data_IF_505134575839
#
_entry.id   IF_505134575839
#
_cell.length_a   1.000
_cell.length_b   1.000
_cell.length_c   1.000
_cell.angle_alpha   90.00
_cell.angle_beta   90.00
_cell.angle_gamma   90.00
#
_symmetry.space_group_name_H-M   'P 1'
#
loop_
_entity.id
_entity.type
_entity.pdbx_description
1 polymer ?
#
# COMPACT_ATOMS: atom_id res chain seq x y z
N UNK A 1 -11.78 -48.47 -22.90
CA UNK A 1 -10.82 -47.60 -22.99
C UNK A 1 -10.82 -46.59 -23.94
N UNK A 2 -11.56 -45.61 -24.46
CA UNK A 2 -11.66 -44.86 -25.39
C UNK A 2 -10.22 -44.25 -25.59
N UNK A 3 -9.38 -44.57 -26.84
CA UNK A 3 -8.46 -44.44 -27.48
C UNK A 3 -8.77 -42.86 -28.14
N UNK A 4 -8.49 -41.58 -27.34
CA UNK A 4 -8.41 -40.41 -27.44
C UNK A 4 -7.18 -40.49 -28.84
N UNK A 5 -7.68 -40.02 -30.13
CA UNK A 5 -6.64 -39.43 -31.09
C UNK A 5 -5.77 -39.42 -30.95
N UNK A 6 -4.59 -38.90 -31.68
CA UNK A 6 -3.34 -37.85 -31.62
C UNK A 6 -3.63 -36.60 -31.33
N UNK A 7 -4.62 -36.11 -32.32
CA UNK A 7 -5.06 -34.90 -32.70
C UNK A 7 -5.94 -34.05 -31.11
N UNK A 8 -6.63 -34.63 -30.59
CA UNK A 8 -7.28 -34.54 -29.32
C UNK A 8 -6.20 -33.53 -28.16
N UNK A 9 -5.34 -35.02 -28.38
CA UNK A 9 -3.90 -34.67 -27.33
C UNK A 9 -3.44 -33.28 -27.43
N UNK A 10 -3.21 -32.90 -29.22
CA UNK A 10 -2.71 -31.81 -29.38
C UNK A 10 -3.34 -30.64 -29.20
N UNK A 11 -4.71 -30.61 -29.45
CA UNK A 11 -6.07 -29.72 -29.05
C UNK A 11 -5.88 -29.58 -27.53
N UNK A 12 -5.57 -30.43 -26.76
CA UNK A 12 -5.83 -29.97 -25.21
C UNK A 12 -4.52 -29.05 -24.82
N UNK A 13 -3.18 -29.93 -25.14
CA UNK A 13 -2.09 -29.09 -24.96
C UNK A 13 -2.11 -27.41 -25.48
N UNK A 14 -2.27 -27.41 -26.27
CA UNK A 14 -2.46 -25.87 -27.27
C UNK A 14 -3.60 -25.62 -26.21
N UNK A 15 -4.56 -25.80 -25.98
CA UNK A 15 -5.70 -25.01 -25.02
C UNK A 15 -5.30 -24.16 -23.56
N UNK A 16 -4.26 -25.54 -22.99
CA UNK A 16 -3.52 -25.40 -21.70
C UNK A 16 -2.82 -24.36 -22.12
N UNK A 17 -1.85 -24.42 -22.68
CA UNK A 17 -0.71 -23.44 -23.01
C UNK A 17 -1.37 -22.10 -23.73
N UNK A 18 -2.66 -21.81 -23.73
CA UNK A 18 -3.01 -19.99 -24.61
C UNK A 18 -3.73 -20.06 -23.05
N UNK A 19 -4.72 -20.66 -22.52
CA UNK A 19 -4.77 -19.99 -20.87
C UNK A 19 -3.91 -19.73 -20.04
N UNK A 20 -2.33 -21.00 -20.39
CA UNK A 20 -2.06 -20.25 -19.14
C UNK A 20 -1.28 -19.06 -19.57
N UNK A 21 -1.11 -18.78 -20.94
CA UNK A 21 0.09 -17.82 -21.59
C UNK A 21 -1.57 -16.28 -21.24
N UNK A 22 -2.47 -16.20 -21.39
CA UNK A 22 -3.43 -15.13 -21.09
C UNK A 22 -3.09 -15.31 -19.32
N UNK A 23 -3.68 -16.07 -19.07
CA UNK A 23 -3.24 -15.61 -17.36
C UNK A 23 -2.08 -14.94 -16.61
N UNK A 24 -0.77 -15.55 -17.23
CA UNK A 24 0.66 -14.86 -16.92
C UNK A 24 0.72 -13.61 -17.48
N UNK A 25 0.01 -13.17 -18.98
CA UNK A 25 0.05 -12.04 -19.32
C UNK A 25 -0.95 -10.90 -18.95
N UNK A 26 -1.83 -11.38 -18.10
CA UNK A 26 -2.88 -10.61 -17.71
C UNK A 26 -2.17 -10.32 -16.07
N UNK A 27 -1.88 -11.33 -15.18
CA UNK A 27 -1.23 -11.29 -14.36
C UNK A 27 0.13 -10.19 -14.11
N UNK A 28 0.93 -10.44 -15.08
CA UNK A 28 2.09 -9.37 -15.18
C UNK A 28 1.96 -7.93 -15.85
N UNK A 29 1.17 -7.95 -16.95
CA UNK A 29 0.96 -6.47 -17.36
C UNK A 29 0.12 -5.76 -17.10
N UNK A 30 -0.96 -6.24 -15.97
CA UNK A 30 -1.83 -5.62 -15.26
C UNK A 30 -2.24 -5.73 -13.83
N UNK A 31 -2.37 -6.71 -13.25
CA UNK A 31 -2.92 -6.83 -12.05
C UNK A 31 -1.68 -6.49 -11.06
N UNK A 32 -0.22 -6.88 -11.11
CA UNK A 32 1.04 -6.72 -10.74
C UNK A 32 1.08 -5.23 -10.74
N UNK A 33 1.30 -4.88 -11.60
CA UNK A 33 1.53 -3.42 -11.67
C UNK A 33 0.32 -2.62 -11.06
N UNK A 34 -1.00 -2.99 -11.20
CA UNK A 34 -1.94 -2.07 -10.38
C UNK A 34 -1.69 -2.22 -8.63
N UNK A 35 -1.06 -3.54 -8.74
CA UNK A 35 -1.00 -3.56 -6.65
C UNK A 35 0.32 -2.94 -6.46
N UNK A 36 1.42 -2.82 -7.41
CA UNK A 36 2.22 -1.68 -6.86
C UNK A 36 2.32 -0.15 -7.30
N UNK A 37 1.43 -0.43 -7.88
CA UNK A 37 1.26 1.15 -7.96
C UNK A 37 1.20 1.92 -6.33
N UNK A 38 1.56 2.77 -6.44
CA UNK A 38 1.67 3.86 -5.78
C UNK A 38 0.52 4.34 -4.79
N UNK A 39 -0.06 4.17 -3.93
CA UNK A 39 -1.41 4.67 -3.63
C UNK A 39 -1.40 6.14 -4.54
N UNK A 40 -2.38 6.36 -4.94
CA UNK A 40 -2.70 8.31 -5.11
C UNK A 40 -3.69 8.57 -4.01
N UNK A 41 -3.25 9.76 -3.41
CA UNK A 41 -3.78 10.37 -2.21
C UNK A 41 -3.89 11.38 -3.12
N UNK A 42 -5.22 12.20 -2.29
CA UNK A 42 -5.54 13.19 -2.38
C UNK A 42 -4.55 14.38 -2.00
N UNK A 43 -4.27 15.34 -2.75
CA UNK A 43 -3.32 16.62 -2.20
C UNK A 43 -3.23 16.92 -1.04
N UNK A 44 -4.03 17.48 -0.21
CA UNK A 44 -4.29 18.16 0.50
C UNK A 44 -3.38 16.93 2.01
N UNK A 45 -3.33 15.72 1.46
CA UNK A 45 -3.51 14.62 2.45
C UNK A 45 -1.79 14.78 2.29
N UNK A 46 -1.03 15.06 0.95
CA UNK A 46 0.32 15.16 0.65
C UNK A 46 0.79 16.62 1.57
N UNK A 47 -0.12 17.52 1.39
CA UNK A 47 -0.19 19.18 1.35
C UNK A 47 -1.21 19.08 1.98
N UNK A 48 -0.80 19.11 3.70
CA UNK A 48 -2.69 19.40 4.32
C UNK A 48 -2.67 21.23 4.91
N UNK A 49 -3.82 21.39 5.07
CA UNK A 49 -4.31 22.76 5.16
C UNK A 49 -3.37 23.36 6.57
N UNK A 50 -3.14 22.39 7.34
CA UNK A 50 -2.85 22.72 8.82
C UNK A 50 -1.51 21.61 9.38
N UNK A 51 -0.28 22.12 9.93
CA UNK A 51 0.35 21.06 10.72
C UNK A 51 0.27 21.23 12.28
N UNK A 52 0.53 20.14 12.79
CA UNK A 52 0.46 20.22 13.79
C UNK A 52 1.93 19.93 14.67
N UNK A 53 1.78 21.31 15.82
CA UNK A 53 3.08 21.13 16.19
C UNK A 53 3.12 19.98 17.80
N UNK A 54 4.14 19.30 17.74
CA UNK A 54 4.44 19.03 19.06
C UNK A 54 6.03 19.29 20.07
N UNK A 55 5.65 20.01 21.09
CA UNK A 55 6.73 20.38 21.41
C UNK A 55 7.00 19.43 22.56
N UNK A 56 8.51 19.21 22.51
CA UNK A 56 9.53 17.92 23.33
C UNK A 56 9.90 18.84 24.55
N UNK A 57 8.85 18.68 25.98
CA UNK A 57 9.68 19.34 27.11
C UNK A 57 11.01 19.31 27.40
N UNK A 58 11.57 20.52 28.18
CA UNK A 58 13.27 20.17 28.80
C UNK A 58 13.05 19.00 30.02
N UNK A 59 13.94 18.12 29.61
CA UNK A 59 13.79 16.81 30.23
C UNK A 59 13.17 15.47 30.06
N UNK A 60 12.43 16.06 28.78
CA UNK A 60 12.22 14.47 28.17
C UNK A 60 13.11 13.33 28.16
N UNK A 61 14.19 13.38 28.36
CA UNK A 61 15.18 12.07 28.32
C UNK A 61 14.53 11.51 29.56
N UNK A 62 14.47 11.67 30.69
CA UNK A 62 13.87 11.44 32.18
C UNK A 62 13.37 10.76 32.43
N UNK A 63 13.16 9.10 32.25
CA UNK A 63 12.53 7.89 32.13
C UNK A 63 10.99 8.53 33.51
N UNK A 64 11.49 9.62 34.42
CA UNK A 64 11.03 9.39 35.69
C UNK A 64 9.56 10.94 35.33
N UNK A 65 10.19 11.49 34.45
CA UNK A 65 9.16 12.87 34.44
C UNK A 65 7.53 12.31 33.68
N UNK A 66 6.89 12.90 34.54
CA UNK A 66 5.12 12.26 34.28
C UNK A 66 5.08 12.85 32.56
N UNK A 67 5.25 13.77 32.21
CA UNK A 67 4.83 14.26 30.45
C UNK A 67 5.85 14.43 29.97
N UNK A 68 6.38 14.21 29.09
CA UNK A 68 7.33 14.23 27.82
C UNK A 68 7.36 15.39 26.57
N UNK A 69 6.03 15.24 26.04
CA UNK A 69 5.37 16.42 25.01
C UNK A 69 4.25 17.00 25.37
N UNK A 70 4.55 18.19 24.94
CA UNK A 70 2.79 18.82 24.63
C UNK A 70 2.26 19.29 23.84
N UNK A 71 1.01 18.89 22.59
CA UNK A 71 0.30 17.64 23.71
C UNK A 71 1.12 16.62 23.56
N UNK A 72 0.40 15.96 24.94
CA UNK A 72 0.61 14.22 25.11
C UNK A 72 0.35 13.56 24.55
N UNK A 73 -1.15 13.76 23.75
CA UNK A 73 -2.29 13.36 23.21
C UNK A 73 -2.40 14.05 22.00
N UNK A 74 -2.94 13.89 20.72
CA UNK A 74 -3.41 14.29 19.31
C UNK A 74 -4.15 13.76 18.85
N UNK A 75 -5.19 13.69 18.34
CA UNK A 75 -6.02 13.26 17.33
C UNK A 75 -5.63 14.07 15.98
N UNK A 76 -5.67 13.36 15.09
CA UNK A 76 -5.00 13.90 13.64
C UNK A 76 -6.27 13.45 12.79
N UNK A 77 -6.38 14.27 11.94
CA UNK A 77 -7.42 13.99 10.78
C UNK A 77 -6.66 14.01 9.59
N UNK A 78 -6.57 13.22 8.36
CA UNK A 78 -6.03 12.82 7.48
C UNK A 78 -6.54 14.26 5.95
N UNK A 79 -5.70 14.76 5.88
CA UNK A 79 -6.26 16.10 4.52
C UNK A 79 -6.23 17.09 5.28
N UNK A 80 -6.48 17.09 6.86
CA UNK A 80 -6.27 18.64 7.56
C UNK A 80 -4.72 18.80 8.33
N UNK A 81 -4.60 17.77 9.36
CA UNK A 81 -3.99 18.31 10.26
C UNK A 81 -2.36 17.13 10.36
N UNK A 82 -2.30 16.06 9.14
CA UNK A 82 -1.47 15.04 9.17
C UNK A 82 0.13 15.34 9.03
N UNK A 83 0.32 16.81 8.92
CA UNK A 83 1.50 17.18 8.63
C UNK A 83 1.96 17.27 10.54
N UNK A 84 2.80 16.63 10.81
CA UNK A 84 3.30 16.54 12.37
C UNK A 84 4.89 17.06 12.50
N UNK A 85 4.86 18.92 13.22
CA UNK A 85 6.47 18.77 13.35
C UNK A 85 6.94 18.94 14.93
N UNK A 86 7.95 17.79 15.19
CA UNK A 86 8.63 17.85 16.84
C UNK A 86 9.28 18.74 16.65
N UNK A 87 9.56 19.45 17.84
CA UNK A 87 10.46 20.66 18.19
C UNK A 87 10.95 20.79 19.73
#
# INVERSE_FOLDING_TARGET
MSTVSGNQYGVGLITLLVAASISIGYYQMYWLPEQLATPDVDEHVLHPVKSTHIEMILGSSNADQQDNYVPKLVNLQLSIDNHVIWT
#
